data_IF_233924301740
#
_entry.id   IF_233924301740
#
_cell.length_a   1.000
_cell.length_b   1.000
_cell.length_c   1.000
_cell.angle_alpha   90.00
_cell.angle_beta   90.00
_cell.angle_gamma   90.00
#
_symmetry.space_group_name_H-M   'P 1'
#
loop_
_entity.id
_entity.type
_entity.pdbx_description
1 polymer ?
#
# COMPACT_ATOMS: atom_id res chain seq x y z
N UNK A 1 10.91 -7.64 -29.89
CA UNK A 1 11.07 -9.23 -30.19
C UNK A 1 9.84 -9.87 -28.63
N UNK A 2 10.54 -9.46 -28.01
CA UNK A 2 9.53 -9.33 -26.57
C UNK A 2 7.80 -9.64 -26.58
N UNK A 3 7.45 -8.00 -26.79
CA UNK A 3 6.19 -7.58 -27.35
C UNK A 3 5.46 -7.77 -27.92
N UNK A 4 6.52 -8.05 -29.28
CA UNK A 4 5.63 -8.15 -30.78
C UNK A 4 5.29 -7.09 -31.33
N UNK A 5 5.69 -5.75 -30.65
CA UNK A 5 5.46 -4.52 -30.83
C UNK A 5 6.31 -4.38 -31.95
N UNK A 6 5.73 -3.83 -33.65
CA UNK A 6 7.13 -3.13 -34.76
C UNK A 6 8.10 -2.38 -34.10
N UNK A 7 9.20 -2.52 -34.69
CA UNK A 7 10.43 -1.64 -34.20
C UNK A 7 10.02 -0.32 -34.92
N UNK A 8 9.40 -0.06 -36.29
CA UNK A 8 9.33 1.31 -36.41
C UNK A 8 8.32 1.98 -35.66
N UNK A 9 6.98 1.35 -35.28
CA UNK A 9 5.83 2.14 -34.38
C UNK A 9 6.50 2.25 -33.01
N UNK A 10 7.48 1.31 -32.60
CA UNK A 10 8.09 1.79 -31.02
C UNK A 10 8.79 2.96 -31.10
N UNK A 11 9.69 3.16 -32.20
CA UNK A 11 10.51 4.00 -32.73
C UNK A 11 9.70 5.41 -32.62
N UNK A 12 8.76 5.04 -33.36
CA UNK A 12 7.74 6.55 -33.69
C UNK A 12 7.12 7.18 -32.27
N UNK A 13 6.53 6.22 -31.35
CA UNK A 13 6.12 6.51 -29.81
C UNK A 13 7.64 7.29 -29.01
N UNK A 14 8.94 6.48 -29.43
CA UNK A 14 9.82 7.27 -28.55
C UNK A 14 9.70 8.62 -29.18
N UNK A 15 10.18 8.76 -30.31
CA UNK A 15 10.08 10.13 -30.65
C UNK A 15 8.58 11.43 -30.39
N UNK A 16 7.62 10.94 -30.43
CA UNK A 16 6.81 11.39 -30.08
C UNK A 16 6.45 11.70 -28.44
N UNK A 17 6.80 10.46 -27.64
CA UNK A 17 7.40 10.94 -26.12
C UNK A 17 8.56 12.29 -26.27
N UNK A 18 9.57 12.11 -27.00
CA UNK A 18 10.67 13.24 -26.57
C UNK A 18 10.19 14.66 -26.78
N UNK A 19 9.04 14.80 -27.94
CA UNK A 19 8.62 16.19 -28.19
C UNK A 19 7.99 16.68 -26.83
N UNK A 20 7.84 15.61 -25.96
CA UNK A 20 7.30 16.42 -24.42
C UNK A 20 7.81 16.36 -23.67
N UNK A 21 9.28 17.20 -24.46
CA UNK A 21 10.13 17.45 -22.71
C UNK A 21 10.26 19.06 -22.87
N UNK A 22 9.19 19.57 -23.82
CA UNK A 22 9.56 21.30 -23.45
C UNK A 22 8.49 21.89 -22.43
N UNK A 23 8.55 23.15 -21.57
CA UNK A 23 7.92 23.42 -20.76
C UNK A 23 6.37 23.69 -21.44
N UNK A 24 6.31 23.77 -22.78
CA UNK A 24 4.97 24.22 -23.84
C UNK A 24 4.06 22.27 -24.00
N UNK A 25 5.10 21.89 -24.01
CA UNK A 25 3.98 20.16 -24.33
C UNK A 25 5.13 19.48 -23.65
N UNK A 26 3.74 18.73 -22.83
CA UNK A 26 4.01 18.13 -21.80
C UNK A 26 2.93 16.50 -21.77
N UNK A 27 3.52 15.57 -21.40
CA UNK A 27 2.70 14.55 -21.30
C UNK A 27 2.63 13.83 -20.10
N UNK A 28 1.11 13.50 -19.87
CA UNK A 28 0.90 12.38 -18.45
C UNK A 28 0.63 11.14 -19.12
N UNK A 29 1.16 10.19 -17.54
CA UNK A 29 0.79 9.25 -17.71
C UNK A 29 -0.24 8.86 -16.77
N UNK A 30 -1.15 7.52 -17.62
CA UNK A 30 -1.99 7.45 -16.75
C UNK A 30 -2.08 5.69 -16.74
N UNK A 31 -2.46 5.24 -15.70
CA UNK A 31 -1.98 4.05 -15.58
C UNK A 31 -3.24 3.02 -14.68
N UNK A 32 -3.57 1.56 -14.75
CA UNK A 32 -3.94 0.94 -13.74
C UNK A 32 -3.78 -0.37 -13.60
N UNK A 33 -4.70 -1.59 -13.68
CA UNK A 33 -3.68 -2.67 -13.28
C UNK A 33 -3.49 -3.43 -14.27
N UNK A 34 -3.39 -3.16 -15.65
CA UNK A 34 -2.64 -3.39 -16.75
C UNK A 34 -0.70 -3.48 -16.53
N UNK A 35 -0.83 -2.13 -15.60
CA UNK A 35 0.72 -1.82 -15.18
C UNK A 35 1.50 -2.20 -13.69
N UNK A 36 0.05 -2.92 -12.76
CA UNK A 36 0.74 -3.17 -11.31
C UNK A 36 -0.04 -4.64 -11.15
N UNK A 37 -0.66 -5.85 -12.31
CA UNK A 37 -0.98 -6.78 -11.60
C UNK A 37 0.14 -8.05 -12.70
N UNK A 38 0.93 -7.38 -12.32
CA UNK A 38 2.35 -7.85 -12.96
C UNK A 38 3.44 -8.49 -11.74
N UNK A 39 4.53 -9.48 -11.89
CA UNK A 39 5.45 -9.91 -10.90
C UNK A 39 6.10 -8.84 -10.88
N UNK A 40 6.43 -7.75 -11.52
CA UNK A 40 7.34 -6.57 -11.33
C UNK A 40 6.36 -5.21 -11.56
N UNK A 41 5.06 -5.56 -10.92
CA UNK A 41 4.32 -3.44 -11.55
C UNK A 41 4.92 -2.83 -11.06
N UNK A 42 5.76 -3.19 -9.75
CA UNK A 42 6.52 -1.96 -8.99
C UNK A 42 7.29 -1.26 -9.57
N UNK A 43 8.48 -2.16 -10.47
CA UNK A 43 9.23 -1.56 -10.92
C UNK A 43 8.97 -0.56 -12.76
N UNK A 44 7.58 -1.63 -13.00
CA UNK A 44 7.18 -1.37 -13.95
C UNK A 44 6.66 0.49 -14.11
N UNK A 45 6.09 0.48 -13.43
CA UNK A 45 5.56 2.07 -12.16
C UNK A 45 6.60 3.05 -12.10
N UNK A 46 8.07 2.62 -11.52
CA UNK A 46 9.12 3.22 -11.19
C UNK A 46 9.76 3.41 -12.76
N UNK A 47 9.95 2.97 -13.34
CA UNK A 47 10.50 2.89 -14.97
C UNK A 47 9.62 4.10 -15.92
N UNK A 48 8.03 4.58 -15.52
CA UNK A 48 7.33 5.61 -16.00
C UNK A 48 7.53 6.51 -15.13
N UNK A 49 7.40 6.46 -13.96
CA UNK A 49 8.08 7.70 -13.41
C UNK A 49 9.38 8.43 -13.46
N UNK A 50 10.53 7.31 -13.68
CA UNK A 50 11.74 7.96 -14.39
C UNK A 50 11.66 8.77 -15.14
N UNK A 51 10.83 7.70 -16.82
CA UNK A 51 10.71 8.57 -17.60
C UNK A 51 10.02 10.16 -17.61
N UNK A 52 9.27 10.35 -16.71
CA UNK A 52 8.28 11.51 -16.36
C UNK A 52 9.47 12.83 -15.69
N UNK A 53 10.47 12.03 -15.20
CA UNK A 53 11.64 12.95 -14.70
C UNK A 53 12.15 13.21 -15.24
N UNK A 54 12.68 12.37 -16.05
CA UNK A 54 14.08 12.87 -17.44
C UNK A 54 13.04 13.73 -18.49
N UNK A 55 11.86 13.25 -18.87
CA UNK A 55 11.59 14.44 -19.46
C UNK A 55 10.98 15.97 -19.08
N UNK A 56 11.32 16.11 -17.57
CA UNK A 56 11.36 17.45 -16.74
C UNK A 56 9.57 17.77 -17.01
N UNK A 57 8.67 16.07 -16.66
CA UNK A 57 7.28 16.75 -16.56
C UNK A 57 6.52 16.78 -15.50
N UNK A 58 7.31 16.39 -14.46
CA UNK A 58 7.33 16.37 -12.90
C UNK A 58 6.59 17.90 -12.17
N UNK A 59 5.80 17.99 -12.29
CA UNK A 59 5.43 19.70 -11.42
C UNK A 59 4.98 20.68 -12.20
N UNK A 60 4.88 20.06 -14.01
CA UNK A 60 4.22 21.35 -14.71
C UNK A 60 2.65 21.02 -15.14
N UNK A 61 2.16 21.73 -15.52
CA UNK A 61 0.41 21.77 -16.09
C UNK A 61 0.72 20.49 -17.28
N UNK A 62 -0.18 19.48 -16.92
CA UNK A 62 -0.45 18.61 -18.38
C UNK A 62 0.33 17.29 -18.15
N UNK A 63 1.37 17.74 -17.06
CA UNK A 63 2.70 16.24 -17.10
C UNK A 63 2.20 15.47 -15.45
N UNK A 64 3.49 14.28 -15.55
CA UNK A 64 3.08 13.87 -14.14
C UNK A 64 2.32 12.27 -14.69
N UNK A 65 1.80 11.41 -13.61
CA UNK A 65 1.96 10.05 -13.03
C UNK A 65 0.04 10.38 -12.54
N UNK A 66 -0.98 9.69 -13.08
CA UNK A 66 -1.98 9.41 -12.74
C UNK A 66 -2.33 8.03 -12.57
N UNK A 67 -2.75 7.65 -11.44
CA UNK A 67 -3.43 6.39 -11.24
C UNK A 67 -4.92 6.42 -11.31
N UNK A 68 -5.28 5.56 -12.40
CA UNK A 68 -6.69 5.55 -12.75
C UNK A 68 -7.45 4.21 -12.14
N UNK A 69 -7.96 5.22 -10.91
CA UNK A 69 -8.68 4.09 -9.75
C UNK A 69 -9.93 3.05 -10.36
N UNK A 70 -10.02 1.78 -9.74
CA UNK A 70 -11.02 1.32 -10.30
C UNK A 70 -12.19 1.57 -9.11
N UNK A 71 -12.08 1.33 -7.92
CA UNK A 71 -12.92 0.85 -6.83
C UNK A 71 -13.05 2.52 -6.40
N UNK A 72 -14.73 3.35 -6.42
CA UNK A 72 -15.01 4.19 -5.83
C UNK A 72 -14.17 4.74 -4.55
N UNK A 73 -13.60 5.61 -3.97
CA UNK A 73 -13.13 5.62 -2.62
C UNK A 73 -12.20 4.64 -2.75
N UNK A 74 -11.48 3.93 -2.81
CA UNK A 74 -10.55 2.93 -2.79
C UNK A 74 -9.70 3.09 -1.51
N UNK A 75 -9.23 4.44 -1.11
CA UNK A 75 -8.47 5.07 -0.02
C UNK A 75 -9.01 5.16 0.81
N UNK A 76 -10.11 5.36 1.31
CA UNK A 76 -10.76 5.83 2.13
C UNK A 76 -11.31 4.34 2.72
N UNK A 77 -11.88 3.27 2.12
CA UNK A 77 -11.69 1.86 2.53
C UNK A 77 -10.72 1.50 3.56
N UNK A 78 -9.46 2.05 2.99
CA UNK A 78 -8.06 1.49 3.26
C UNK A 78 -8.17 2.33 4.57
N UNK A 79 -8.16 3.39 4.63
CA UNK A 79 -8.22 3.98 5.40
C UNK A 79 -8.89 3.73 6.93
N UNK A 80 -10.07 3.21 6.72
CA UNK A 80 -10.79 2.74 7.68
C UNK A 80 -10.51 0.98 8.17
N UNK A 81 -9.47 0.49 7.66
CA UNK A 81 -9.03 -0.63 7.66
C UNK A 81 -10.26 -1.75 7.26
N UNK A 82 -10.36 -1.30 5.96
CA UNK A 82 -11.61 -2.54 5.33
C UNK A 82 -10.05 -4.38 4.65
N UNK A 83 -9.34 -4.08 4.86
CA UNK A 83 -8.20 -4.79 4.29
C UNK A 83 -8.16 -6.08 5.97
N UNK A 84 -7.97 -6.98 5.55
CA UNK A 84 -7.90 -8.46 5.99
C UNK A 84 -6.87 -7.95 7.49
N UNK A 85 -5.81 -7.13 7.27
CA UNK A 85 -4.57 -7.46 7.99
C UNK A 85 -4.38 -5.96 8.32
N UNK A 86 -5.53 -5.22 8.46
CA UNK A 86 -5.18 -3.97 8.75
C UNK A 86 -6.33 -3.28 9.52
N UNK A 87 -5.97 -2.33 10.74
CA UNK A 87 -6.82 -2.06 11.54
C UNK A 87 -7.06 -0.03 10.86
N UNK A 88 -7.82 0.63 11.30
CA UNK A 88 -7.77 2.15 10.85
C UNK A 88 -6.73 2.57 11.15
N UNK A 89 -6.22 3.67 10.43
CA UNK A 89 -4.98 4.63 10.35
C UNK A 89 -3.38 3.59 9.90
N UNK A 90 -3.59 2.62 8.58
CA UNK A 90 -2.64 1.57 8.00
C UNK A 90 -2.32 0.81 9.17
N UNK A 91 -2.57 0.43 10.94
CA UNK A 91 -1.83 -0.41 11.68
C UNK A 91 -2.39 -1.49 11.25
N UNK A 92 -1.70 -2.87 11.75
CA UNK A 92 -1.43 -4.17 11.64
C UNK A 92 -2.28 -4.80 12.63
N UNK A 93 -2.67 -5.52 12.14
CA UNK A 93 -3.68 -6.57 13.53
C UNK A 93 -2.90 -7.24 13.76
N UNK A 94 -2.39 -7.49 15.30
CA UNK A 94 -1.48 -8.66 15.20
C UNK A 94 -1.02 -9.90 14.77
N UNK A 95 -0.16 -10.58 14.63
CA UNK A 95 -0.26 -11.94 14.88
C UNK A 95 -0.04 -13.10 16.01
N UNK A 96 -0.45 -14.20 15.85
CA UNK A 96 -0.07 -15.47 16.95
C UNK A 96 1.22 -15.15 17.32
N UNK A 97 2.35 -14.91 16.62
CA UNK A 97 3.49 -14.74 16.99
C UNK A 97 3.79 -13.41 17.59
N UNK A 98 2.62 -12.68 18.07
CA UNK A 98 3.32 -11.41 18.67
C UNK A 98 2.24 -11.30 19.67
N UNK A 99 2.24 -12.14 20.52
CA UNK A 99 0.95 -12.67 21.94
C UNK A 99 0.90 -11.05 22.55
N UNK A 100 2.77 -10.42 22.65
CA UNK A 100 2.19 -9.09 24.09
C UNK A 100 2.29 -7.80 22.91
N UNK A 101 2.14 -6.88 24.07
CA UNK A 101 2.72 -5.41 23.31
C UNK A 101 4.13 -5.37 22.85
N UNK A 102 5.03 -5.85 24.03
CA UNK A 102 6.72 -5.01 23.67
C UNK A 102 7.18 -6.32 22.76
N UNK A 103 6.49 -7.45 22.07
CA UNK A 103 6.63 -8.28 21.08
C UNK A 103 6.08 -7.66 19.93
N UNK A 104 4.94 -7.05 19.75
CA UNK A 104 4.25 -6.07 18.71
C UNK A 104 5.02 -4.80 18.35
N UNK A 105 5.46 -4.16 19.53
CA UNK A 105 6.58 -2.90 19.28
C UNK A 105 7.15 -3.24 18.36
N UNK A 106 8.06 -3.98 18.85
CA UNK A 106 9.41 -4.54 18.96
C UNK A 106 9.74 -4.52 17.45
N UNK A 107 8.85 -4.84 16.65
CA UNK A 107 8.59 -5.39 15.62
C UNK A 107 8.35 -4.36 14.54
N UNK A 108 7.89 -3.46 15.04
CA UNK A 108 7.41 -1.62 13.82
C UNK A 108 7.87 -0.53 14.83
N UNK A 109 9.26 -0.91 15.18
CA UNK A 109 10.37 0.24 15.54
C UNK A 109 10.99 0.90 14.43
N UNK A 110 10.65 2.17 13.97
CA UNK A 110 11.16 3.07 13.22
C UNK A 110 13.22 2.82 13.15
N UNK A 111 13.28 2.23 12.20
CA UNK A 111 14.63 2.56 11.69
C UNK A 111 15.25 3.37 11.53
N UNK A 112 15.82 4.59 11.12
CA UNK A 112 16.38 5.59 10.02
C UNK A 112 17.14 5.01 9.09
N UNK A 113 17.37 4.97 8.33
CA UNK A 113 18.30 4.77 7.13
C UNK A 113 19.79 5.98 7.22
N UNK A 114 19.49 7.36 8.10
CA UNK A 114 19.81 8.09 7.91
C UNK A 114 19.65 9.07 9.11
N UNK A 115 20.28 9.55 9.92
CA UNK A 115 20.94 10.59 10.93
C UNK A 115 19.72 11.70 10.18
N UNK A 116 18.83 12.17 10.91
CA UNK A 116 17.59 13.60 10.56
C UNK A 116 16.37 12.64 9.58
N UNK A 117 16.71 11.24 9.26
CA UNK A 117 15.32 10.83 8.90
C UNK A 117 14.03 10.88 9.48
N UNK A 118 12.79 11.43 9.17
CA UNK A 118 11.45 11.60 9.69
C UNK A 118 11.04 10.61 8.88
N UNK A 119 10.01 9.83 9.51
CA UNK A 119 8.83 9.11 8.97
C UNK A 119 7.41 9.28 9.46
N UNK A 120 6.47 9.24 9.37
CA UNK A 120 5.13 8.66 10.00
C UNK A 120 5.14 7.58 10.82
N UNK A 121 5.37 6.39 10.71
CA UNK A 121 6.02 5.32 11.29
C UNK A 121 6.76 5.18 12.73
N UNK A 122 7.69 6.72 13.23
CA UNK A 122 8.37 7.04 13.85
C UNK A 122 7.14 6.89 15.30
N UNK A 123 5.99 7.60 15.10
CA UNK A 123 5.27 7.44 16.01
C UNK A 123 3.99 6.28 15.98
N UNK A 124 4.27 5.12 15.18
CA UNK A 124 3.49 4.16 15.24
C UNK A 124 2.76 3.63 16.59
N UNK A 125 3.84 3.94 17.66
CA UNK A 125 3.40 3.53 19.69
C UNK A 125 2.04 4.35 20.09
N UNK A 126 2.46 5.71 19.27
CA UNK A 126 1.19 6.96 19.52
C UNK A 126 -0.03 6.82 19.04
N UNK A 127 0.09 6.24 17.75
CA UNK A 127 -1.45 5.76 16.63
C UNK A 127 -2.16 4.75 17.57
N UNK A 128 -0.83 3.76 17.45
CA UNK A 128 -1.56 2.11 18.33
C UNK A 128 -2.38 2.58 19.65
N UNK A 129 -2.02 3.47 20.48
CA UNK A 129 -2.35 3.50 22.17
C UNK A 129 -3.44 4.67 21.60
N UNK A 130 -3.52 5.50 20.87
CA UNK A 130 -4.76 6.22 20.49
C UNK A 130 -6.23 5.18 19.95
N UNK A 131 -5.77 4.21 19.09
CA UNK A 131 -6.38 3.59 18.91
C UNK A 131 -7.08 2.52 19.57
N UNK A 132 -6.21 2.06 20.68
CA UNK A 132 -6.60 0.94 21.64
C UNK A 132 -7.76 1.84 22.22
N UNK A 133 -7.40 3.33 22.79
CA UNK A 133 -8.42 4.05 23.58
C UNK A 133 -9.43 4.02 23.21
N UNK A 134 -9.59 4.47 21.99
CA UNK A 134 -10.49 4.33 21.17
C UNK A 134 -11.55 3.61 20.94
N UNK A 135 -11.03 2.21 21.16
CA UNK A 135 -11.84 1.03 20.84
C UNK A 135 -12.56 0.66 22.30
N UNK A 136 -11.37 0.91 23.39
CA UNK A 136 -11.78 -0.18 24.66
C UNK A 136 -11.90 1.37 25.78
N UNK A 137 -11.40 2.67 25.54
CA UNK A 137 -12.42 3.60 26.40
C UNK A 137 -11.30 3.34 27.52
N UNK A 138 -11.81 3.69 29.01
CA UNK A 138 -11.49 3.84 30.17
C UNK A 138 -10.70 2.22 30.55
N UNK A 139 -10.83 1.00 29.76
CA UNK A 139 -10.10 -0.58 29.79
C UNK A 139 -8.52 -0.50 29.49
N UNK A 140 -8.31 0.87 28.39
CA UNK A 140 -7.22 0.73 28.21
C UNK A 140 -6.61 1.60 28.66
N UNK A 141 -5.36 0.86 29.90
CA UNK A 141 -4.56 1.61 30.58
C UNK A 141 -3.22 1.07 31.01
N UNK A 142 -2.22 1.99 30.95
CA UNK A 142 -0.99 1.66 30.62
C UNK A 142 -0.68 0.58 31.75
N UNK A 143 -0.56 -0.06 32.88
CA UNK A 143 -0.72 -1.48 33.22
C UNK A 143 -1.30 -2.51 32.83
N UNK A 144 -1.98 -2.28 31.79
CA UNK A 144 -2.18 -3.72 30.87
C UNK A 144 -2.18 -3.66 29.30
N UNK A 145 -1.05 -3.02 29.39
CA UNK A 145 -0.66 -2.58 27.69
C UNK A 145 -1.70 -2.07 26.95
N UNK A 146 -2.39 -0.92 27.50
CA UNK A 146 -3.89 -0.26 26.49
C UNK A 146 -4.64 -1.39 26.28
N UNK A 147 -4.79 -2.53 26.80
CA UNK A 147 -5.56 -3.43 26.87
C UNK A 147 -5.48 -4.25 25.69
N UNK A 148 -3.70 -4.13 25.01
CA UNK A 148 -4.01 -4.92 23.63
C UNK A 148 -4.30 -6.24 23.24
N UNK A 149 -4.30 -7.00 24.72
CA UNK A 149 -4.61 -8.92 24.49
C UNK A 149 -6.21 -8.79 24.24
N UNK A 150 -7.23 -8.12 23.96
CA UNK A 150 -8.58 -7.54 23.54
C UNK A 150 -8.32 -7.76 21.95
N UNK A 151 -7.78 -7.16 21.48
CA UNK A 151 -7.67 -7.78 19.90
C UNK A 151 -7.60 -9.20 19.79
N UNK A 152 -7.70 -9.31 18.56
CA UNK A 152 -7.62 -11.14 18.04
C UNK A 152 -6.69 -10.82 17.32
N UNK A 153 -6.07 -11.79 17.07
CA UNK A 153 -4.37 -12.10 16.20
C UNK A 153 -4.52 -13.35 15.48
N UNK A 154 -4.00 -12.94 14.37
CA UNK A 154 -4.19 -13.93 12.90
C UNK A 154 -2.91 -15.16 13.03
N UNK A 155 -3.39 -15.98 12.46
CA UNK A 155 -2.76 -17.04 12.59
C UNK A 155 -1.42 -16.78 11.27
N UNK A 156 -1.85 -16.39 10.90
CA UNK A 156 -1.30 -15.72 9.31
C UNK A 156 -1.21 -13.94 9.17
N UNK A 157 -0.28 -13.27 8.68
CA UNK A 157 0.03 -12.36 8.45
C UNK A 157 -0.98 -11.42 7.68
N UNK A 158 -1.92 -12.68 6.23
CA UNK A 158 -2.95 -11.83 5.61
C UNK A 158 -4.02 -12.90 5.26
N UNK A 159 -5.01 -12.62 5.15
CA UNK A 159 -6.56 -13.40 4.24
C UNK A 159 -6.54 -12.49 2.97
N UNK A 160 -5.89 -13.09 2.03
CA UNK A 160 -5.55 -12.85 0.84
C UNK A 160 -7.05 -13.44 0.08
N UNK A 161 -7.17 -13.16 -1.04
CA UNK A 161 -9.01 -13.48 -1.60
C UNK A 161 -8.83 -15.15 -2.02
N UNK A 162 -7.39 -15.60 -2.64
CA UNK A 162 -6.64 -17.21 -3.09
C UNK A 162 -7.01 -17.74 -1.67
N UNK A 163 -6.30 -17.58 -0.95
CA UNK A 163 -6.25 -18.21 0.43
C UNK A 163 -7.97 -17.96 1.11
N UNK A 164 -8.25 -17.35 0.76
CA UNK A 164 -9.62 -17.59 1.30
C UNK A 164 -10.58 -18.92 0.60
N UNK A 165 -10.46 -18.57 -0.81
CA UNK A 165 -11.21 -19.60 -1.54
C UNK A 165 -10.99 -21.13 -1.05
N UNK A 166 -9.41 -21.37 -1.04
CA UNK A 166 -8.81 -22.48 -0.35
C UNK A 166 -9.23 -23.01 0.94
N UNK A 167 -9.37 -22.49 1.74
CA UNK A 167 -10.14 -22.33 3.55
C UNK A 167 -11.84 -22.61 3.44
N UNK A 168 -12.12 -22.08 2.30
CA UNK A 168 -13.37 -22.29 1.57
C UNK A 168 -13.51 -23.98 1.33
N UNK A 169 -12.95 -24.47 0.38
CA UNK A 169 -12.71 -25.58 -0.35
C UNK A 169 -12.55 -26.55 0.77
N UNK A 170 -11.73 -26.15 1.87
CA UNK A 170 -10.99 -27.31 3.00
C UNK A 170 -12.70 -27.41 3.97
N UNK A 171 -13.20 -26.00 4.12
CA UNK A 171 -14.13 -26.05 4.68
C UNK A 171 -13.69 -25.44 6.46
N UNK A 172 -12.81 -25.02 6.58
CA UNK A 172 -12.10 -23.79 7.49
C UNK A 172 -13.23 -22.43 7.41
N UNK A 173 -13.51 -22.05 6.26
CA UNK A 173 -14.20 -20.90 6.26
C UNK A 173 -15.52 -21.81 6.03
N UNK A 174 -17.14 -21.11 6.46
CA UNK A 174 -17.96 -22.12 6.09
C UNK A 174 -19.49 -21.04 5.43
N UNK A 175 -18.92 -19.47 5.57
CA UNK A 175 -19.91 -18.41 5.16
C UNK A 175 -19.05 -17.53 4.87
N UNK A 176 -19.37 -17.35 3.39
CA UNK A 176 -18.78 -15.47 2.57
C UNK A 176 -20.61 -14.78 2.68
N UNK A 177 -20.21 -13.63 3.33
CA UNK A 177 -21.34 -12.59 2.81
C UNK A 177 -20.83 -11.64 2.13
N UNK A 178 -21.05 -11.07 0.75
CA UNK A 178 -20.48 -9.93 -0.23
C UNK A 178 -21.54 -9.13 -0.46
#
# INVERSE_FOLDING_TARGET
NITGTPKDRYLKICEMIGECSAPDKTMTSMYALGWTQHSKGSQNIRGMAMLQLVLGNIGVLGGGMNALRGHSNIQGPTDVGLMSNLIPGYLNIPTEKEPDWTTYMSSRAFKPLRPGQTSYWQNYQKFMVSFLKAMWGPAATVENDWAYHYLPKLDVPSYDILRMFDMMATGEVNLYFC
#
